data_IF_723220677751
#
_entry.id   IF_723220677751
#
_cell.length_a   1.000
_cell.length_b   1.000
_cell.length_c   1.000
_cell.angle_alpha   90.00
_cell.angle_beta   90.00
_cell.angle_gamma   90.00
#
_symmetry.space_group_name_H-M   'P 1'
#
loop_
_entity.id
_entity.type
_entity.pdbx_description
1 polymer ?
#
# COMPACT_ATOMS: atom_id res chain seq x y z
N UNK A 1 7.60 -23.95 -14.38
CA UNK A 1 8.05 -24.11 -12.97
C UNK A 1 7.10 -23.68 -12.03
N UNK A 2 6.22 -23.16 -11.74
CA UNK A 2 5.05 -22.78 -11.23
C UNK A 2 3.57 -23.49 -11.38
N UNK A 3 3.97 -23.30 -12.57
CA UNK A 3 2.23 -23.63 -13.63
C UNK A 3 1.50 -22.40 -13.05
N UNK A 4 1.58 -21.45 -12.86
CA UNK A 4 0.96 -19.70 -12.50
C UNK A 4 1.32 -19.02 -13.32
N UNK A 5 0.34 -18.04 -13.90
CA UNK A 5 0.24 -16.92 -14.97
C UNK A 5 -0.22 -15.76 -13.96
N UNK A 6 0.86 -14.70 -13.50
CA UNK A 6 0.23 -13.77 -12.32
C UNK A 6 -0.52 -12.61 -13.33
N UNK A 7 -1.62 -12.23 -12.96
CA UNK A 7 -2.58 -11.07 -13.57
C UNK A 7 -2.90 -9.86 -12.53
N UNK A 8 -1.63 -9.68 -11.94
CA UNK A 8 -1.29 -8.47 -11.11
C UNK A 8 -0.03 -7.66 -11.22
N UNK A 9 0.04 -6.78 -11.84
CA UNK A 9 1.46 -5.92 -11.82
C UNK A 9 1.75 -5.72 -10.43
N UNK A 10 3.26 -5.10 -9.90
CA UNK A 10 3.26 -4.46 -8.85
C UNK A 10 4.43 -3.76 -9.42
N UNK A 11 4.55 -2.13 -9.52
CA UNK A 11 5.78 -1.48 -10.00
C UNK A 11 6.22 -0.10 -9.43
N UNK A 12 6.50 -0.38 -8.05
CA UNK A 12 6.37 0.59 -7.14
C UNK A 12 7.86 1.32 -7.60
N UNK A 13 8.53 0.83 -8.66
CA UNK A 13 10.22 1.71 -8.50
C UNK A 13 10.84 2.54 -10.01
N UNK A 14 10.15 1.90 -10.85
CA UNK A 14 9.96 2.73 -11.92
C UNK A 14 10.19 4.34 -11.92
N UNK A 15 11.09 4.96 -11.88
CA UNK A 15 10.90 6.48 -12.36
C UNK A 15 9.65 6.96 -13.36
N UNK A 16 8.97 6.82 -13.08
CA UNK A 16 7.46 7.37 -13.77
C UNK A 16 7.30 6.03 -14.41
N UNK A 17 6.21 5.75 -15.32
CA UNK A 17 6.03 5.03 -16.15
C UNK A 17 4.49 5.94 -17.59
N UNK A 18 5.27 4.82 -18.55
CA UNK A 18 4.22 5.79 -19.95
C UNK A 18 2.98 4.93 -20.45
N UNK A 19 2.06 5.54 -21.09
CA UNK A 19 0.54 4.72 -21.46
C UNK A 19 1.12 3.38 -22.20
N UNK A 20 2.13 3.37 -22.87
CA UNK A 20 2.57 2.15 -23.58
C UNK A 20 2.78 1.06 -22.30
N UNK A 21 3.04 1.10 -21.06
CA UNK A 21 3.10 -0.09 -20.21
C UNK A 21 1.58 -0.41 -19.99
N UNK A 22 1.11 -0.05 -19.41
CA UNK A 22 -1.09 -0.14 -19.46
C UNK A 22 -1.24 -0.83 -20.52
N UNK A 23 -0.78 -0.63 -21.56
CA UNK A 23 -1.05 -1.59 -23.08
C UNK A 23 -0.84 -2.51 -23.16
N UNK A 24 0.78 -2.83 -23.07
CA UNK A 24 1.40 -4.11 -23.27
C UNK A 24 1.11 -5.26 -22.19
N UNK A 25 0.95 -4.66 -20.71
CA UNK A 25 0.40 -5.32 -19.72
C UNK A 25 -0.73 -5.76 -19.74
N UNK A 26 -1.93 -5.20 -20.26
CA UNK A 26 -3.11 -5.74 -20.78
C UNK A 26 -3.12 -6.44 -21.73
N UNK A 27 -2.09 -6.53 -23.07
CA UNK A 27 -2.12 -7.94 -23.77
C UNK A 27 -1.17 -8.66 -23.40
N UNK A 28 -0.40 -8.68 -22.16
CA UNK A 28 -0.02 -10.30 -22.03
C UNK A 28 -0.82 -10.41 -21.04
N UNK A 29 -1.90 -10.48 -20.55
CA UNK A 29 -2.44 -11.10 -19.75
C UNK A 29 -2.80 -10.54 -17.96
N UNK A 30 -2.47 -9.59 -18.36
CA UNK A 30 -2.63 -8.38 -16.55
C UNK A 30 -3.91 -7.58 -16.74
N UNK A 31 -4.50 -7.84 -15.45
CA UNK A 31 -6.01 -7.16 -15.15
C UNK A 31 -5.95 -6.05 -14.47
N UNK A 32 -4.86 -5.89 -13.17
CA UNK A 32 -4.79 -5.09 -12.89
C UNK A 32 -2.54 -4.83 -12.29
N UNK A 33 -3.08 -3.55 -12.18
CA UNK A 33 -1.09 -3.09 -11.59
C UNK A 33 -1.01 -1.97 -10.42
N UNK A 34 -0.64 -2.57 -9.64
CA UNK A 34 0.04 -1.43 -8.26
C UNK A 34 1.30 -0.32 -8.64
N UNK A 35 0.87 1.19 -8.79
CA UNK A 35 2.56 1.60 -9.32
C UNK A 35 2.54 2.79 -7.72
N UNK A 36 3.63 3.18 -7.38
CA UNK A 36 4.24 4.09 -6.80
C UNK A 36 4.34 5.41 -7.39
N UNK A 37 5.12 5.85 -8.01
CA UNK A 37 6.27 6.98 -8.85
C UNK A 37 5.44 7.25 -9.32
N UNK A 38 4.96 9.00 -8.88
CA UNK A 38 3.86 9.80 -9.91
C UNK A 38 4.43 10.99 -9.31
N UNK A 39 4.51 12.01 -9.82
CA UNK A 39 4.70 13.52 -9.55
C UNK A 39 3.77 13.67 -8.58
N UNK A 40 4.44 14.35 -7.10
CA UNK A 40 3.56 13.90 -5.91
C UNK A 40 2.38 15.49 -6.20
N UNK A 41 2.18 16.48 -6.97
CA UNK A 41 1.15 16.76 -7.41
C UNK A 41 -0.23 16.36 -8.13
N UNK A 42 0.60 15.52 -8.90
CA UNK A 42 -0.73 14.48 -9.63
C UNK A 42 -1.38 13.72 -9.01
N UNK A 43 -0.83 13.29 -7.47
CA UNK A 43 -1.02 12.33 -6.85
C UNK A 43 -1.67 13.27 -5.92
N UNK A 44 -1.98 14.65 -5.49
CA UNK A 44 -2.46 15.22 -4.32
C UNK A 44 -3.53 15.44 -5.27
N UNK A 45 -3.54 15.96 -6.68
CA UNK A 45 -4.74 16.09 -7.45
C UNK A 45 -5.72 14.75 -7.78
N UNK A 46 -5.15 13.66 -7.67
CA UNK A 46 -6.14 12.45 -7.84
C UNK A 46 -6.51 12.26 -6.41
N UNK A 47 -5.81 12.02 -5.52
CA UNK A 47 -6.38 11.55 -3.80
C UNK A 47 -7.89 12.33 -3.56
N UNK A 48 -7.26 13.64 -3.65
CA UNK A 48 -8.45 14.88 -3.59
C UNK A 48 -10.01 14.30 -4.34
N UNK A 49 -9.57 13.80 -4.77
CA UNK A 49 -10.83 13.42 -6.19
C UNK A 49 -11.23 11.56 -6.06
N UNK A 50 -10.55 11.08 -4.59
CA UNK A 50 -10.65 9.88 -5.03
C UNK A 50 -10.44 9.46 -6.31
N UNK A 51 -9.23 9.31 -6.92
CA UNK A 51 -9.20 8.70 -8.00
C UNK A 51 -7.64 8.25 -8.45
N UNK A 52 -7.32 7.98 -7.49
CA UNK A 52 -6.09 7.06 -7.51
C UNK A 52 -5.93 5.56 -7.91
N UNK A 53 -7.63 4.99 -7.96
CA UNK A 53 -7.79 3.82 -8.71
C UNK A 53 -8.70 4.13 -9.92
N UNK A 54 -8.36 3.38 -11.38
CA UNK A 54 -8.72 3.99 -12.04
C UNK A 54 -8.53 3.23 -13.54
N UNK A 55 -9.28 2.90 -14.41
CA UNK A 55 -9.01 2.33 -15.64
C UNK A 55 -7.91 2.50 -16.72
N UNK A 56 -6.90 2.57 -16.72
CA UNK A 56 -5.65 2.64 -17.20
C UNK A 56 -6.32 2.75 -18.78
N UNK A 57 -6.76 3.57 -19.33
CA UNK A 57 -6.81 3.10 -20.86
C UNK A 57 -5.80 3.99 -22.05
N UNK A 58 -5.74 3.24 -23.43
CA UNK A 58 -4.78 4.26 -24.20
C UNK A 58 -5.87 5.51 -24.70
N UNK A 59 -5.35 6.80 -24.84
CA UNK A 59 -5.94 7.75 -25.15
C UNK A 59 -6.54 7.65 -27.38
N UNK A 60 -6.81 6.43 -27.59
CA UNK A 60 -7.01 6.63 -28.60
C UNK A 60 -8.15 5.43 -28.70
N UNK A 61 -8.21 4.86 -27.37
CA UNK A 61 -9.95 4.04 -27.09
C UNK A 61 -11.02 4.40 -26.66
N UNK A 62 -11.11 5.73 -27.03
CA UNK A 62 -12.08 6.74 -25.97
C UNK A 62 -13.42 6.10 -26.72
N UNK A 63 -14.25 5.70 -27.24
CA UNK A 63 -15.33 4.79 -27.67
C UNK A 63 -15.28 3.42 -27.82
N UNK A 64 -14.14 2.20 -27.55
CA UNK A 64 -14.05 1.04 -27.50
C UNK A 64 -14.41 0.28 -26.41
N UNK A 65 -15.25 0.14 -26.31
CA UNK A 65 -15.72 -0.98 -24.90
C UNK A 65 -15.14 -1.68 -24.65
N UNK A 66 -14.90 -2.84 -26.14
CA UNK A 66 -14.01 -4.07 -25.95
C UNK A 66 -12.90 -3.81 -25.64
N UNK A 67 -12.01 -2.39 -25.52
CA UNK A 67 -10.26 -2.35 -24.93
C UNK A 67 -10.40 -2.10 -23.92
N UNK A 68 -10.69 -2.82 -22.27
CA UNK A 68 -10.83 -2.62 -21.45
C UNK A 68 -9.39 -2.10 -20.88
N UNK A 69 -9.45 -1.52 -20.33
CA UNK A 69 -8.09 -0.95 -19.51
C UNK A 69 -7.22 -1.18 -18.51
N UNK A 70 -6.12 -1.28 -18.42
CA UNK A 70 -5.51 -2.25 -17.06
C UNK A 70 -5.92 -1.55 -15.75
N UNK A 71 -6.53 -2.22 -14.95
CA UNK A 71 -7.31 -1.33 -13.75
C UNK A 71 -5.64 -1.24 -12.76
N UNK A 72 -5.78 0.33 -12.30
CA UNK A 72 -4.50 0.63 -11.71
C UNK A 72 -4.33 1.18 -10.51
N UNK A 73 -3.96 0.90 -9.83
CA UNK A 73 -3.89 1.57 -8.17
C UNK A 73 -2.46 2.25 -7.67
N UNK A 74 -2.58 3.81 -7.47
CA UNK A 74 -1.60 4.30 -7.22
C UNK A 74 -2.06 4.35 -5.51
N UNK A 75 -0.75 4.17 -5.18
CA UNK A 75 0.05 4.01 -3.96
C UNK A 75 -0.05 5.61 -3.66
N UNK A 76 -0.28 6.05 -2.16
CA UNK A 76 -0.75 7.39 -1.91
C UNK A 76 0.96 7.86 -1.57
N UNK A 77 1.42 7.20 -0.93
CA UNK A 77 2.91 7.52 -0.15
C UNK A 77 4.12 6.83 -0.81
N UNK A 78 5.14 6.97 -0.25
CA UNK A 78 6.20 5.97 -0.56
C UNK A 78 6.07 4.37 0.27
N UNK A 79 7.09 3.88 -1.06
CA UNK A 79 6.53 2.23 -0.79
C UNK A 79 7.47 1.67 0.76
N UNK A 80 8.15 1.98 0.86
CA UNK A 80 8.28 1.55 2.29
C UNK A 80 7.27 1.80 3.30
N UNK A 81 7.96 1.01 4.44
CA UNK A 81 6.64 0.74 5.78
C UNK A 81 6.52 1.96 6.42
N UNK A 82 7.87 2.91 6.58
CA UNK A 82 8.20 4.00 7.52
C UNK A 82 7.18 5.03 6.92
N UNK A 83 6.50 5.30 5.41
CA UNK A 83 5.97 6.18 4.85
C UNK A 83 4.30 5.69 4.42
N UNK A 84 4.24 4.24 3.92
CA UNK A 84 2.94 3.54 3.66
C UNK A 84 1.98 3.95 4.59
N UNK A 85 2.46 3.70 5.88
CA UNK A 85 1.05 3.52 6.61
C UNK A 85 0.49 4.47 6.93
N UNK A 86 0.42 5.97 6.59
CA UNK A 86 -0.58 7.11 6.40
C UNK A 86 0.19 8.40 6.18
N UNK A 87 -0.40 9.56 6.96
CA UNK A 87 0.30 10.66 7.03
C UNK A 87 1.23 10.84 8.22
N UNK A 88 1.22 10.56 9.38
CA UNK A 88 2.06 10.78 10.48
C UNK A 88 3.54 9.66 10.08
N UNK A 89 4.23 10.00 9.88
CA UNK A 89 5.41 8.75 9.60
C UNK A 89 6.19 8.70 10.41
N UNK A 90 6.20 9.56 11.92
CA UNK A 90 6.00 8.72 13.52
C UNK A 90 6.13 7.77 13.74
N UNK A 91 4.33 7.74 13.37
CA UNK A 91 3.20 6.70 13.92
C UNK A 91 3.83 5.56 12.69
N UNK A 92 4.16 5.65 11.13
CA UNK A 92 4.76 4.57 10.37
C UNK A 92 5.81 4.28 10.76
N UNK A 93 7.01 5.12 11.26
CA UNK A 93 8.45 4.53 11.69
C UNK A 93 7.83 3.58 12.66
N UNK A 94 7.34 4.12 13.98
CA UNK A 94 6.98 2.93 15.24
C UNK A 94 6.27 1.68 14.87
N UNK A 95 5.63 1.41 13.50
CA UNK A 95 5.37 0.51 12.98
C UNK A 95 6.35 -0.28 11.92
N UNK A 96 7.60 0.64 11.52
CA UNK A 96 8.51 -0.39 11.10
C UNK A 96 9.23 -0.48 11.86
N UNK A 97 9.78 -0.22 13.06
CA UNK A 97 10.60 -0.89 14.41
C UNK A 97 10.11 -1.82 15.08
N UNK A 98 8.65 -2.02 15.51
CA UNK A 98 7.92 -3.03 15.60
C UNK A 98 8.27 -4.19 14.46
N UNK A 99 7.82 -4.07 13.50
CA UNK A 99 8.26 -4.90 12.57
C UNK A 99 9.59 -5.75 12.77
N UNK A 100 10.51 -4.75 12.87
CA UNK A 100 12.23 -5.33 13.18
C UNK A 100 12.13 -5.85 14.39
N UNK A 101 11.76 -5.72 15.18
CA UNK A 101 11.95 -6.12 16.45
C UNK A 101 12.69 -5.53 17.46
N UNK A 102 13.25 -4.25 16.48
CA UNK A 102 13.70 -2.99 17.37
C UNK A 102 13.06 -2.20 17.81
N UNK A 103 13.57 -2.09 19.22
CA UNK A 103 13.25 -1.34 20.01
C UNK A 103 13.83 0.38 20.32
N UNK A 104 14.69 0.11 18.90
CA UNK A 104 15.65 1.12 19.58
C UNK A 104 15.60 2.50 18.32
N UNK A 105 15.09 2.53 18.28
CA UNK A 105 14.59 4.59 17.78
C UNK A 105 15.20 4.88 19.14
N UNK A 106 16.70 5.90 18.39
CA UNK A 106 17.05 6.53 19.49
C UNK A 106 16.27 7.51 20.22
N UNK A 107 14.73 7.83 19.93
CA UNK A 107 13.72 8.39 20.47
C UNK A 107 12.53 7.04 21.31
N UNK A 108 12.52 7.14 22.47
CA UNK A 108 11.54 6.28 23.03
C UNK A 108 10.29 6.80 22.29
N UNK A 109 9.71 5.84 21.86
CA UNK A 109 8.43 6.00 22.24
C UNK A 109 7.63 5.43 23.39
N UNK A 110 6.90 6.20 23.79
CA UNK A 110 6.36 6.66 25.08
C UNK A 110 5.02 5.85 24.98
N UNK A 111 4.65 5.22 24.02
CA UNK A 111 3.07 4.68 23.59
C UNK A 111 3.28 3.41 23.99
N UNK A 112 2.27 2.96 24.47
CA UNK A 112 1.94 1.52 24.60
C UNK A 112 1.47 0.76 23.42
N UNK A 113 1.36 -0.47 23.52
CA UNK A 113 1.53 -1.54 21.89
C UNK A 113 -0.28 -0.79 21.52
N UNK A 114 -0.83 -1.18 22.66
CA UNK A 114 -2.65 -0.64 22.19
C UNK A 114 -2.70 0.40 21.79
N UNK A 115 -2.21 1.54 22.32
CA UNK A 115 -1.90 3.29 21.60
C UNK A 115 -1.31 3.56 20.04
N UNK A 116 -0.32 2.53 20.27
CA UNK A 116 0.18 2.01 18.74
C UNK A 116 -0.86 1.68 17.57
N UNK A 117 -1.38 0.48 17.98
CA UNK A 117 -2.28 -0.19 17.63
C UNK A 117 -3.78 0.86 17.02
N UNK A 118 -3.89 1.37 17.99
CA UNK A 118 -5.27 2.52 17.48
C UNK A 118 -4.97 3.25 16.61
N UNK A 119 -3.42 4.27 16.91
CA UNK A 119 -2.77 4.94 16.03
C UNK A 119 -2.67 4.84 14.98
N UNK A 120 -2.30 3.73 14.63
CA UNK A 120 -2.63 2.79 12.98
C UNK A 120 -3.56 2.86 12.33
N UNK A 121 -4.62 2.50 13.02
CA UNK A 121 -5.98 2.26 12.83
C UNK A 121 -6.15 4.02 12.08
N UNK A 122 -6.20 4.83 12.90
CA UNK A 122 -6.31 6.38 12.46
C UNK A 122 -5.46 6.45 10.95
N UNK A 123 -4.61 6.05 10.78
CA UNK A 123 -3.58 6.26 9.61
C UNK A 123 -4.24 5.85 9.03
N UNK A 124 -4.92 4.46 8.68
CA UNK A 124 -5.44 3.81 7.45
C UNK A 124 -6.41 3.85 7.55
N UNK A 125 -8.02 4.89 8.08
CA UNK A 125 -8.51 5.28 7.86
C UNK A 125 -8.39 6.60 7.52
N UNK A 126 -7.49 7.53 7.64
CA UNK A 126 -7.02 8.71 7.12
C UNK A 126 -6.70 8.55 5.57
N UNK A 127 -5.78 7.86 5.63
CA UNK A 127 -5.77 6.71 3.96
C UNK A 127 -6.70 6.10 2.98
N UNK A 128 -7.78 5.30 3.97
CA UNK A 128 -8.95 4.79 3.09
C UNK A 128 -9.73 6.05 2.39
N UNK A 129 -9.72 7.43 3.13
CA UNK A 129 -10.59 8.54 2.52
C UNK A 129 -10.14 8.71 1.43
N UNK A 130 -8.58 8.55 0.64
CA UNK A 130 -8.36 8.66 -0.58
C UNK A 130 -9.12 7.83 -1.40
N UNK A 131 -9.40 6.58 -1.14
CA UNK A 131 -10.04 6.01 -2.05
C UNK A 131 -11.27 5.96 -2.38
N UNK A 132 -12.31 5.24 -3.15
CA UNK A 132 -13.30 4.93 -3.30
C UNK A 132 -14.45 3.48 -2.63
N UNK A 133 -13.14 3.18 -2.39
CA UNK A 133 -13.87 1.18 -1.77
C UNK A 133 -13.51 1.41 -0.35
N UNK A 134 -14.13 0.49 0.47
CA UNK A 134 -13.54 0.37 2.06
C UNK A 134 -12.49 -0.28 1.68
N UNK A 135 -11.89 -1.13 1.23
CA UNK A 135 -10.91 -1.82 1.06
C UNK A 135 -9.80 -1.23 0.89
N UNK A 136 -8.56 -1.54 1.82
CA UNK A 136 -7.73 -0.52 1.79
C UNK A 136 -6.12 -1.11 1.78
N UNK A 137 -5.38 -1.07 0.58
CA UNK A 137 -4.05 -1.78 0.56
C UNK A 137 -2.64 -1.00 1.41
N UNK A 138 -2.53 -2.24 2.59
CA UNK A 138 -1.06 -1.00 3.51
C UNK A 138 0.10 -2.13 3.03
N UNK A 139 1.00 -1.87 1.43
CA UNK A 139 2.36 -2.63 1.21
C UNK A 139 2.81 -2.59 3.27
N UNK A 140 3.70 -3.59 3.54
CA UNK A 140 4.38 -3.86 4.56
C UNK A 140 6.24 -4.14 3.73
N UNK A 141 7.35 -3.76 4.08
CA UNK A 141 8.41 -3.80 3.15
C UNK A 141 9.55 -2.45 3.08
N UNK A 142 10.18 -2.65 2.44
CA UNK A 142 11.39 -1.69 1.80
C UNK A 142 12.27 -2.67 0.92
N UNK A 143 13.56 -1.40 1.05
CA UNK A 143 14.61 -2.48 0.36
C UNK A 143 15.11 -3.07 0.72
N UNK A 144 15.57 -4.84 0.21
CA UNK A 144 16.02 -6.00 1.03
C UNK A 144 15.38 -6.35 2.29
N UNK A 145 14.30 -5.98 2.49
CA UNK A 145 13.48 -6.39 3.79
C UNK A 145 13.06 -8.02 3.53
N UNK A 146 12.98 -8.70 4.76
CA UNK A 146 12.44 -9.70 5.44
C UNK A 146 13.69 -10.92 5.02
N UNK A 147 14.65 -10.77 5.19
CA UNK A 147 15.66 -10.92 4.79
C UNK A 147 16.66 -12.16 5.43
N UNK A 148 15.69 -12.54 6.86
CA UNK A 148 16.53 -12.91 7.71
C UNK A 148 15.22 -13.40 8.65
N UNK A 149 15.24 -14.93 9.19
CA UNK A 149 14.25 -15.53 9.74
C UNK A 149 13.94 -14.98 11.20
N UNK A 150 14.79 -14.18 11.74
CA UNK A 150 14.43 -13.28 12.79
C UNK A 150 13.12 -12.17 12.71
N UNK A 151 14.14 -11.47 11.65
CA UNK A 151 12.65 -10.21 11.20
C UNK A 151 11.75 -10.64 10.59
N UNK A 152 11.74 -11.89 9.82
CA UNK A 152 10.36 -12.80 9.53
C UNK A 152 9.70 -13.15 10.46
N UNK A 153 9.88 -14.03 11.29
CA UNK A 153 9.50 -14.20 13.10
C UNK A 153 8.84 -13.20 13.63
N UNK A 154 9.61 -12.09 13.80
CA UNK A 154 9.27 -10.67 14.86
C UNK A 154 7.93 -9.77 14.33
N UNK A 155 8.27 -9.81 12.74
CA UNK A 155 6.93 -8.98 11.78
C UNK A 155 6.00 -9.50 11.71
N UNK A 156 6.11 -10.81 11.47
CA UNK A 156 4.67 -11.88 11.21
C UNK A 156 3.65 -11.88 12.67
N UNK A 157 4.55 -12.00 13.97
CA UNK A 157 4.35 -11.96 14.92
C UNK A 157 3.54 -10.48 15.86
N UNK A 158 4.20 -9.69 15.39
CA UNK A 158 3.71 -8.07 15.84
C UNK A 158 2.56 -7.83 14.66
N UNK A 159 2.40 -7.75 13.46
CA UNK A 159 1.56 -8.19 12.66
C UNK A 159 0.31 -8.46 13.18
N UNK A 160 0.14 -10.01 13.52
CA UNK A 160 -0.53 -10.87 13.76
C UNK A 160 -1.15 -10.19 14.79
N UNK A 161 -0.37 -9.68 16.23
CA UNK A 161 -1.05 -9.04 17.41
C UNK A 161 -1.96 -8.16 17.16
N UNK A 162 -1.03 -7.03 16.24
CA UNK A 162 -2.08 -5.50 15.69
C UNK A 162 -3.34 -5.60 15.12
N UNK A 163 -3.61 -6.70 14.16
CA UNK A 163 -4.65 -7.09 13.25
C UNK A 163 -5.48 -7.84 14.55
N UNK A 164 -5.37 -8.67 15.36
CA UNK A 164 -5.95 -9.49 16.40
C UNK A 164 -6.49 -8.61 17.28
N UNK A 165 -5.68 -7.40 17.98
CA UNK A 165 -5.40 -6.23 18.84
C UNK A 165 -6.83 -5.68 18.06
N UNK A 166 -6.74 -5.26 16.98
CA UNK A 166 -7.87 -4.50 15.93
C UNK A 166 -9.34 -5.26 15.89
N UNK A 167 -9.03 -6.55 15.61
CA UNK A 167 -10.33 -6.98 15.38
C UNK A 167 -11.16 -8.05 16.03
N UNK A 168 -10.53 -7.57 17.67
CA UNK A 168 -11.39 -7.80 18.74
C UNK A 168 -12.53 -7.06 19.11
N UNK A 169 -11.87 -5.43 18.92
CA UNK A 169 -12.62 -4.39 18.82
C UNK A 169 -13.82 -4.18 18.06
N UNK A 170 -15.03 -4.89 18.20
CA UNK A 170 -16.08 -3.90 17.57
C UNK A 170 -16.20 -2.76 17.18
N UNK A 171 -15.95 -1.89 18.11
CA UNK A 171 -16.07 -0.91 17.74
C UNK A 171 -15.70 0.10 17.09
N UNK A 172 -14.39 -0.53 16.56
CA UNK A 172 -13.49 -0.36 15.54
C UNK A 172 -13.69 -0.55 14.15
N UNK A 173 -14.94 -1.37 14.02
CA UNK A 173 -15.87 -1.58 12.52
C UNK A 173 -14.64 -1.66 11.64
N UNK A 174 -13.77 -2.76 11.72
CA UNK A 174 -12.84 -3.02 11.01
C UNK A 174 -12.30 -4.41 10.92
N UNK A 175 -11.81 -5.24 9.65
CA UNK A 175 -11.27 -6.78 9.72
C UNK A 175 -10.21 -6.84 9.24
#
# INVERSE_FOLDING_TARGET
NFNSTPRNGWEIDPFGLSQSFSHLRRLSGMENTVITRMHYQMKNYLAERKSLEFQWKQQWCEDDISMDGLFTHILPFAYDTSHMCGFDDKICLDLTEGLLGERQSLVPSHNTFEETAVKLLEQFRKQSMLFQTKNLLIPMGGDFRWNSDYEWTQGIDYLQRIITYINMQESFNTE
#
